data_IF_699043365351
#
_entry.id   IF_699043365351
#
_cell.length_a   1.000
_cell.length_b   1.000
_cell.length_c   1.000
_cell.angle_alpha   90.00
_cell.angle_beta   90.00
_cell.angle_gamma   90.00
#
_symmetry.space_group_name_H-M   'P 1'
#
loop_
_entity.id
_entity.type
_entity.pdbx_description
1 polymer ?
#
# COMPACT_ATOMS: atom_id res chain seq x y z
N UNK A 1 -25.85 -5.62 -0.22
CA UNK A 1 -25.06 -6.34 -0.34
C UNK A 1 -24.64 -7.19 1.18
N UNK A 2 -24.59 -8.09 1.48
CA UNK A 2 -24.79 -8.96 2.52
C UNK A 2 -23.53 -8.50 3.71
N UNK A 3 -22.96 -8.21 4.81
CA UNK A 3 -21.83 -7.98 5.75
C UNK A 3 -20.61 -8.84 5.45
N UNK A 4 -20.94 -10.16 5.06
CA UNK A 4 -20.00 -10.93 4.84
C UNK A 4 -19.61 -10.98 3.26
N UNK A 5 -20.45 -10.78 2.41
CA UNK A 5 -19.59 -10.06 1.07
C UNK A 5 -18.79 -9.25 1.17
N UNK A 6 -19.03 -7.94 2.10
CA UNK A 6 -18.19 -7.05 2.15
C UNK A 6 -16.99 -7.35 2.69
N UNK A 7 -17.18 -8.02 3.47
CA UNK A 7 -16.01 -8.52 4.04
C UNK A 7 -14.97 -9.51 3.11
N UNK A 8 -15.46 -10.15 2.75
CA UNK A 8 -14.92 -11.37 1.72
C UNK A 8 -14.63 -10.44 0.62
N UNK A 9 -14.75 -9.42 0.39
CA UNK A 9 -14.45 -8.90 -1.02
C UNK A 9 -13.48 -7.73 -0.79
N UNK A 10 -13.09 -6.93 0.58
CA UNK A 10 -12.35 -6.26 1.32
C UNK A 10 -10.77 -7.04 1.36
N UNK A 11 -11.26 -8.93 2.35
CA UNK A 11 -9.98 -9.35 2.72
C UNK A 11 -9.24 -9.92 1.31
N UNK A 12 -10.09 -10.49 0.19
CA UNK A 12 -9.86 -11.00 -1.07
C UNK A 12 -8.87 -9.82 -1.76
N UNK A 13 -9.60 -8.58 -1.91
CA UNK A 13 -8.81 -7.45 -2.43
C UNK A 13 -7.35 -7.27 -2.12
N UNK A 14 -7.31 -7.15 -0.37
CA UNK A 14 -6.27 -6.30 0.29
C UNK A 14 -4.98 -7.88 -0.07
N UNK A 15 -5.39 -9.28 0.06
CA UNK A 15 -4.64 -10.48 0.22
C UNK A 15 -3.66 -9.89 -1.15
N UNK A 16 -5.12 -10.30 -2.14
CA UNK A 16 -4.56 -10.10 -3.92
C UNK A 16 -3.72 -9.11 -4.42
N UNK A 17 -3.72 -8.02 -3.71
CA UNK A 17 -3.20 -6.95 -4.22
C UNK A 17 -2.13 -7.27 -3.93
N UNK A 18 -1.32 -7.89 -2.28
CA UNK A 18 -0.41 -8.26 -1.50
C UNK A 18 0.75 -9.17 -1.94
N UNK A 19 -0.24 -10.14 -2.26
CA UNK A 19 0.86 -11.24 -3.01
C UNK A 19 1.18 -10.52 -4.37
N UNK A 20 0.64 -9.59 -5.16
CA UNK A 20 0.87 -9.39 -6.60
C UNK A 20 2.00 -8.65 -6.02
N UNK A 21 2.25 -7.33 -5.01
CA UNK A 21 3.69 -6.56 -5.27
C UNK A 21 4.18 -7.17 -4.25
N UNK A 22 4.38 -8.11 -3.48
CA UNK A 22 5.76 -8.67 -2.48
C UNK A 22 6.71 -8.92 -3.52
N UNK A 23 6.46 -9.64 -4.74
CA UNK A 23 7.82 -10.20 -5.49
C UNK A 23 8.11 -8.93 -6.35
N UNK A 24 7.36 -8.01 -7.01
CA UNK A 24 7.69 -7.40 -7.61
C UNK A 24 8.69 -6.18 -6.91
N UNK A 25 8.29 -5.76 -5.62
CA UNK A 25 8.93 -4.43 -4.58
C UNK A 25 10.60 -5.26 -5.08
N UNK A 26 11.19 -6.22 -5.05
CA UNK A 26 12.65 -6.69 -5.13
C UNK A 26 13.34 -6.33 -6.76
N UNK A 27 12.80 -6.53 -7.91
CA UNK A 27 13.13 -6.35 -8.78
C UNK A 27 13.17 -4.60 -8.91
N UNK A 28 11.73 -4.47 -8.79
CA UNK A 28 11.50 -2.70 -8.84
C UNK A 28 13.00 -1.81 -8.01
N UNK A 29 13.18 -2.36 -6.74
CA UNK A 29 13.88 -1.58 -6.07
C UNK A 29 15.28 -1.74 -6.47
N UNK A 30 15.65 -2.20 -6.98
CA UNK A 30 17.34 -2.99 -7.88
C UNK A 30 17.32 -1.87 -9.20
N UNK A 31 16.15 -2.02 -9.57
CA UNK A 31 16.21 -1.13 -11.20
C UNK A 31 16.06 -0.09 -11.07
N UNK A 32 15.08 0.84 -10.21
CA UNK A 32 15.62 2.07 -9.27
C UNK A 32 16.52 2.56 -8.66
N UNK A 33 17.30 1.18 -8.76
CA UNK A 33 18.81 1.81 -8.20
C UNK A 33 18.62 2.09 -6.89
N UNK A 34 17.69 1.45 -5.71
CA UNK A 34 17.72 1.64 -4.67
C UNK A 34 18.41 1.30 -3.65
N UNK A 35 19.25 1.92 -2.59
CA UNK A 35 19.91 1.04 -1.40
C UNK A 35 19.33 -0.23 -0.48
N UNK A 36 20.55 -1.12 0.02
CA UNK A 36 19.80 -2.06 0.99
C UNK A 36 19.31 -0.97 1.93
N UNK A 37 19.54 0.07 2.59
CA UNK A 37 18.55 1.25 3.41
C UNK A 37 17.86 1.60 2.76
N UNK A 38 17.41 1.80 2.09
CA UNK A 38 16.10 2.40 1.26
C UNK A 38 15.19 1.21 1.28
N UNK A 39 15.92 -0.04 0.95
CA UNK A 39 14.54 -1.30 0.61
C UNK A 39 13.98 -1.46 2.49
N UNK A 40 15.44 -1.64 3.15
CA UNK A 40 14.76 -1.67 4.60
C UNK A 40 14.06 -0.52 5.15
N UNK A 41 14.13 0.64 4.67
CA UNK A 41 13.23 1.52 5.36
C UNK A 41 11.94 1.74 4.91
N UNK A 42 11.62 0.95 3.51
CA UNK A 42 10.35 0.56 2.65
C UNK A 42 9.44 -0.62 3.37
N UNK A 43 10.07 -1.44 3.55
CA UNK A 43 9.24 -2.69 5.07
C UNK A 43 9.68 -2.03 6.15
N UNK A 44 10.13 -1.74 6.86
CA UNK A 44 10.03 -1.11 8.00
C UNK A 44 9.18 0.02 8.10
N UNK A 45 9.07 1.09 7.66
CA UNK A 45 8.05 2.14 7.37
C UNK A 45 6.55 1.43 6.93
N UNK A 46 6.48 0.52 5.91
CA UNK A 46 5.49 -0.37 5.89
C UNK A 46 4.50 -0.43 7.31
N UNK A 47 5.58 -1.93 7.94
CA UNK A 47 5.49 -2.03 9.53
C UNK A 47 4.89 -0.89 10.38
N UNK A 48 5.96 -0.09 10.49
CA UNK A 48 5.54 0.77 11.48
C UNK A 48 3.90 1.93 11.17
N UNK A 49 3.69 1.88 9.89
CA UNK A 49 2.84 2.68 9.59
C UNK A 49 1.39 1.58 10.16
N UNK A 50 1.39 0.49 9.55
CA UNK A 50 0.35 -0.16 10.18
C UNK A 50 -0.03 -0.86 11.67
N UNK A 51 1.34 -0.87 11.79
CA UNK A 51 1.16 -1.12 13.81
C UNK A 51 0.43 0.31 14.40
N UNK A 52 0.47 1.48 14.05
CA UNK A 52 -0.19 2.77 14.69
C UNK A 52 -1.48 3.19 14.07
N UNK A 53 -1.78 2.58 12.20
CA UNK A 53 -2.70 2.73 12.16
C UNK A 53 -3.56 1.83 12.29
N UNK A 54 -3.67 0.24 12.43
CA UNK A 54 -4.29 -0.70 12.43
C UNK A 54 -5.73 -0.53 13.54
N UNK A 55 -4.62 -0.04 15.16
CA UNK A 55 -5.46 0.33 15.98
C UNK A 55 -6.63 1.52 15.98
N UNK A 56 -6.04 2.75 14.96
CA UNK A 56 -6.46 3.89 14.55
C UNK A 56 -7.96 3.34 13.91
N UNK A 57 -7.62 2.74 12.98
CA UNK A 57 -8.54 2.68 12.18
C UNK A 57 -9.68 1.81 12.62
N UNK A 58 -9.41 0.76 13.57
CA UNK A 58 -10.23 -0.23 14.47
C UNK A 58 -11.27 0.29 15.29
N UNK A 59 -10.81 1.29 16.01
CA UNK A 59 -11.58 1.97 17.16
C UNK A 59 -12.68 2.75 16.09
N UNK A 60 -11.99 3.14 14.92
CA UNK A 60 -12.79 4.48 14.33
C UNK A 60 -14.06 3.66 13.68
N UNK A 61 -13.50 2.98 13.14
CA UNK A 61 -14.80 1.58 12.72
C UNK A 61 -15.69 1.17 13.51
N UNK A 62 -15.57 0.75 14.77
CA UNK A 62 -16.89 0.70 15.51
C UNK A 62 -17.45 2.15 15.77
N UNK A 63 -17.20 3.54 15.84
CA UNK A 63 -18.04 4.58 16.42
C UNK A 63 -18.66 4.56 14.72
N UNK A 64 -18.00 4.71 13.42
CA UNK A 64 -18.78 5.05 12.40
C UNK A 64 -19.55 4.46 12.12
N UNK A 65 -19.22 2.82 12.14
CA UNK A 65 -20.02 1.46 11.36
C UNK A 65 -18.68 0.66 10.69
N UNK A 66 -18.70 -0.53 10.80
CA UNK A 66 -17.78 -1.25 9.39
C UNK A 66 -17.73 -1.27 8.38
N UNK A 67 -18.99 -0.57 7.57
CA UNK A 67 -19.12 -0.54 6.14
C UNK A 67 -18.76 0.20 5.43
N UNK A 68 -18.80 1.39 5.90
CA UNK A 68 -18.19 2.70 5.46
C UNK A 68 -16.46 2.80 5.52
N UNK A 69 -15.89 2.49 6.45
CA UNK A 69 -14.79 2.53 6.91
C UNK A 69 -14.04 1.00 5.85
N UNK A 70 -14.40 0.23 5.76
CA UNK A 70 -14.51 -1.00 4.98
C UNK A 70 -14.37 -0.24 3.54
N UNK A 71 -14.87 0.51 2.88
CA UNK A 71 -14.92 0.58 1.56
C UNK A 71 -13.86 1.55 1.26
N UNK A 72 -14.09 2.59 2.62
CA UNK A 72 -12.64 3.81 2.22
C UNK A 72 -11.18 3.28 2.23
N UNK A 73 -11.20 2.31 2.93
CA UNK A 73 -10.05 1.22 3.15
C UNK A 73 -9.92 0.45 1.87
N UNK A 74 -11.24 -0.20 0.80
CA UNK A 74 -10.91 -0.39 -0.47
C UNK A 74 -9.76 0.68 -1.47
N UNK A 75 -11.24 1.47 -1.33
CA UNK A 75 -10.76 3.05 -2.25
C UNK A 75 -9.25 3.26 -1.90
N UNK A 76 -8.74 3.58 -0.64
CA UNK A 76 -7.72 4.18 -0.51
C UNK A 76 -6.51 2.78 -0.95
N UNK A 77 -6.30 1.63 -0.62
CA UNK A 77 -6.01 0.22 -1.46
C UNK A 77 -5.64 0.51 -2.94
N UNK A 78 -7.21 0.84 -3.58
CA UNK A 78 -6.81 1.47 -5.32
C UNK A 78 -5.86 2.45 -5.34
N UNK A 79 -5.99 3.55 -4.80
CA UNK A 79 -5.40 4.80 -4.81
C UNK A 79 -3.73 4.86 -4.40
N UNK A 80 -4.02 3.78 -3.50
CA UNK A 80 -2.29 3.53 -2.69
C UNK A 80 -1.60 2.60 -4.08
N UNK A 81 -1.72 1.27 -4.59
CA UNK A 81 -1.36 0.78 -5.52
C UNK A 81 -0.95 2.08 -7.09
N UNK A 82 -2.46 2.55 -7.71
CA UNK A 82 -2.28 3.25 -8.52
C UNK A 82 -1.16 4.33 -8.21
N UNK A 83 -0.30 4.98 -7.06
CA UNK A 83 0.14 5.79 -6.64
C UNK A 83 1.75 5.63 -6.63
N UNK A 84 1.67 4.45 -6.54
CA UNK A 84 2.81 3.59 -6.46
C UNK A 84 2.98 3.05 -7.57
N UNK A 85 2.10 2.58 -8.49
CA UNK A 85 2.80 2.14 -9.78
C UNK A 85 3.31 2.97 -10.51
N UNK A 86 2.34 4.41 -10.68
CA UNK A 86 2.82 5.78 -11.20
C UNK A 86 3.84 6.43 -10.64
N UNK A 87 4.55 6.41 -9.62
CA UNK A 87 5.68 6.99 -8.88
C UNK A 87 7.02 5.79 -9.85
N UNK A 88 6.60 4.33 -10.17
CA UNK A 88 7.48 3.46 -10.38
C UNK A 88 7.79 3.70 -12.18
N UNK A 89 6.41 4.07 -12.63
CA UNK A 89 6.74 4.23 -13.63
C UNK A 89 7.29 5.68 -14.29
N UNK A 90 7.20 6.65 -13.29
CA UNK A 90 7.58 7.97 -13.75
C UNK A 90 9.08 7.79 -13.31
N UNK A 91 9.66 6.93 -12.05
CA UNK A 91 11.11 6.45 -12.37
C UNK A 91 11.73 5.61 -12.43
N UNK A 92 11.34 5.26 -13.79
CA UNK A 92 11.30 4.56 -14.99
C UNK A 92 11.68 5.62 -16.37
N UNK A 93 10.67 6.21 -16.26
CA UNK A 93 11.17 7.04 -17.43
C UNK A 93 12.10 8.47 -17.52
N UNK A 94 12.47 8.13 -15.95
CA UNK A 94 13.81 9.26 -15.26
C UNK A 94 13.70 10.73 -15.12
N UNK A 95 11.41 10.55 -15.04
CA UNK A 95 11.39 11.91 -14.80
C UNK A 95 11.53 12.80 -13.41
N UNK A 96 11.46 11.29 -12.40
CA UNK A 96 11.64 11.39 -11.10
C UNK A 96 13.01 10.62 -11.03
N UNK A 97 14.16 10.75 -10.02
CA UNK A 97 15.33 10.18 -9.86
C UNK A 97 16.13 9.82 -8.36
N UNK A 98 16.25 8.95 -7.96
CA UNK A 98 16.47 8.78 -6.43
C UNK A 98 15.93 8.93 -4.73
N UNK A 99 15.75 9.81 -4.73
CA UNK A 99 15.11 10.22 -3.25
C UNK A 99 13.65 10.36 -3.10
N UNK A 100 13.32 11.51 -4.62
CA UNK A 100 12.00 11.39 -4.99
C UNK A 100 11.21 10.47 -5.22
N UNK A 101 11.81 9.62 -5.95
CA UNK A 101 10.97 8.51 -6.35
C UNK A 101 10.73 7.60 -5.32
N UNK A 102 11.75 7.40 -4.16
CA UNK A 102 11.49 6.51 -2.98
C UNK A 102 11.11 6.48 -1.94
N UNK A 103 10.58 8.59 -1.71
CA UNK A 103 9.73 8.90 -0.66
C UNK A 103 8.71 9.04 -1.04
N UNK A 104 8.30 8.81 -2.66
CA UNK A 104 6.63 8.89 -2.90
C UNK A 104 5.91 7.69 -3.04
N UNK A 105 6.67 6.58 -3.26
CA UNK A 105 6.56 5.36 -3.41
C UNK A 105 6.27 4.50 -2.14
#
# INVERSE_FOLDING_TARGET
MSPLALLFLTLFNSILGLSILFPIIGPLARELHFSELQAGLFSTGYALMQFLLAPYWGRRSEVVGRKPILLMGIVGFAVGFFLFALFGWLGFKGVLSGLPVFGLM
#
